data_IF_350889338793
#
_entry.id   IF_350889338793
#
_cell.length_a   1.000
_cell.length_b   1.000
_cell.length_c   1.000
_cell.angle_alpha   90.00
_cell.angle_beta   90.00
_cell.angle_gamma   90.00
#
_symmetry.space_group_name_H-M   'P 1'
#
loop_
_entity.id
_entity.type
_entity.pdbx_description
1 polymer ?
#
# COMPACT_ATOMS: atom_id res chain seq x y z
N UNK A 1 8.41 -4.85 21.10
CA UNK A 1 7.71 -4.84 19.17
C UNK A 1 9.10 -6.09 19.11
N UNK A 2 9.00 -7.14 19.02
CA UNK A 2 10.07 -7.95 18.53
C UNK A 2 10.20 -7.75 17.00
N UNK A 3 11.10 -7.40 16.17
CA UNK A 3 11.31 -7.12 14.97
C UNK A 3 11.34 -8.39 14.27
N UNK A 4 11.04 -8.47 13.37
CA UNK A 4 10.82 -9.66 12.41
C UNK A 4 12.37 -9.89 11.94
N UNK A 5 13.22 -10.33 11.85
CA UNK A 5 14.52 -10.15 11.44
C UNK A 5 14.78 -10.69 9.93
N UNK A 6 14.49 -9.58 9.04
CA UNK A 6 14.23 -9.83 7.54
C UNK A 6 13.37 -8.89 6.96
N UNK A 7 12.88 -8.21 7.60
CA UNK A 7 11.95 -7.00 6.74
C UNK A 7 12.88 -5.64 6.23
N UNK A 8 12.61 -5.30 5.45
CA UNK A 8 13.40 -3.76 5.14
C UNK A 8 12.34 -2.82 5.40
N UNK A 9 12.96 -1.99 5.71
CA UNK A 9 12.29 -0.70 6.24
C UNK A 9 11.38 -1.10 7.41
N UNK A 10 11.68 -1.98 8.08
CA UNK A 10 10.32 -2.35 8.97
C UNK A 10 9.35 -3.08 9.04
N UNK A 11 8.72 -3.16 7.50
CA UNK A 11 7.39 -4.01 7.43
C UNK A 11 7.49 -3.89 5.59
N UNK A 12 8.56 -4.18 4.89
CA UNK A 12 8.49 -4.07 3.75
C UNK A 12 9.56 -5.55 3.62
N UNK A 13 8.71 -7.02 2.73
CA UNK A 13 9.11 -8.25 2.55
C UNK A 13 10.40 -7.95 1.51
N UNK A 14 11.59 -8.53 2.01
CA UNK A 14 12.77 -8.69 1.08
C UNK A 14 12.90 -9.39 0.16
N UNK A 15 11.99 -9.60 -0.77
CA UNK A 15 11.49 -10.77 -1.75
C UNK A 15 12.60 -10.37 -3.29
N UNK A 16 12.42 -11.25 -4.21
CA UNK A 16 12.96 -10.85 -5.09
C UNK A 16 12.47 -10.01 -5.79
N UNK A 17 11.30 -9.56 -5.81
CA UNK A 17 10.48 -8.59 -6.49
C UNK A 17 11.24 -6.88 -6.15
N UNK A 18 11.70 -7.24 -4.70
CA UNK A 18 12.04 -6.01 -4.06
C UNK A 18 13.88 -5.82 -4.39
N UNK A 19 13.91 -7.01 -4.49
CA UNK A 19 15.42 -6.61 -5.26
C UNK A 19 15.72 -6.31 -6.26
N UNK A 20 14.77 -6.71 -7.31
CA UNK A 20 14.67 -6.15 -8.58
C UNK A 20 14.78 -4.76 -8.50
N UNK A 21 13.31 -3.86 -8.09
CA UNK A 21 12.85 -3.11 -8.14
C UNK A 21 13.80 -2.09 -7.41
N UNK A 22 14.90 -2.67 -6.67
CA UNK A 22 16.51 -1.67 -5.97
C UNK A 22 17.23 -1.91 -7.35
N UNK A 23 17.30 -2.79 -8.03
CA UNK A 23 18.39 -2.73 -8.90
C UNK A 23 19.70 -3.38 -8.19
N UNK A 24 19.11 -4.34 -6.98
CA UNK A 24 19.66 -4.98 -6.37
C UNK A 24 20.16 -6.39 -6.97
N UNK A 25 19.46 -6.78 -7.62
CA UNK A 25 19.86 -7.87 -8.99
C UNK A 25 19.18 -7.62 -9.92
N UNK A 26 20.54 -8.28 -10.93
CA UNK A 26 19.75 -7.91 -12.66
C UNK A 26 18.70 -9.20 -13.07
N UNK A 27 17.45 -8.07 -13.88
CA UNK A 27 16.60 -9.02 -13.68
C UNK A 27 16.80 -9.94 -14.74
N UNK A 28 16.51 -11.34 -14.90
CA UNK A 28 16.95 -12.87 -14.59
C UNK A 28 16.41 -12.96 -17.05
N UNK A 29 15.43 -11.80 -17.25
CA UNK A 29 15.29 -12.06 -19.05
C UNK A 29 16.16 -11.02 -19.70
N UNK A 30 16.54 -10.32 -19.66
CA UNK A 30 17.76 -9.69 -20.06
C UNK A 30 16.80 -8.61 -21.08
N UNK A 31 15.79 -7.77 -20.75
CA UNK A 31 15.50 -6.52 -21.53
C UNK A 31 15.91 -5.63 -21.11
N UNK A 32 16.12 -4.80 -22.13
CA UNK A 32 17.01 -3.79 -21.65
C UNK A 32 15.69 -2.42 -20.75
N UNK A 33 15.86 -2.37 -19.30
CA UNK A 33 15.63 -0.55 -19.30
C UNK A 33 14.40 0.13 -19.38
N UNK A 34 13.18 -0.87 -19.47
CA UNK A 34 12.17 -0.51 -19.50
C UNK A 34 11.17 -0.86 -18.28
N UNK A 35 11.23 -0.70 -17.15
CA UNK A 35 10.94 -2.04 -15.78
C UNK A 35 8.82 -1.33 -15.80
N UNK A 36 8.52 -0.50 -17.23
CA UNK A 36 7.54 -0.61 -17.70
C UNK A 36 6.99 -2.10 -18.26
N UNK A 37 7.81 -2.68 -18.91
CA UNK A 37 7.44 -3.78 -18.88
C UNK A 37 6.79 -5.37 -18.49
N UNK A 38 6.90 -4.98 -17.17
CA UNK A 38 6.26 -6.30 -16.28
C UNK A 38 5.30 -5.64 -15.52
N UNK A 39 3.69 -5.95 -15.31
CA UNK A 39 2.93 -6.42 -14.31
C UNK A 39 3.39 -6.50 -13.00
N UNK A 40 4.21 -5.73 -12.17
CA UNK A 40 4.39 -5.22 -10.73
C UNK A 40 3.07 -4.48 -10.39
N UNK A 41 2.41 -3.86 -11.16
CA UNK A 41 0.94 -3.28 -10.92
C UNK A 41 -0.48 -4.51 -11.02
N UNK A 42 -1.01 -4.34 -10.22
CA UNK A 42 -2.35 -5.14 -10.23
C UNK A 42 -3.10 -4.69 -11.38
N UNK A 43 -3.26 -5.74 -12.58
CA UNK A 43 -4.31 -5.51 -13.56
C UNK A 43 -5.59 -4.56 -13.67
N UNK A 44 -5.67 -4.42 -14.38
CA UNK A 44 -6.38 -3.17 -14.84
C UNK A 44 -6.86 -2.61 -13.53
N UNK A 45 -5.88 -2.16 -12.28
CA UNK A 45 -6.19 -1.53 -11.35
C UNK A 45 -7.14 -2.42 -10.15
N UNK A 46 -7.13 -3.78 -10.59
CA UNK A 46 -8.33 -4.83 -9.82
C UNK A 46 -7.38 -5.64 -8.75
N UNK A 47 -7.48 -5.29 -7.54
CA UNK A 47 -7.30 -6.46 -6.72
C UNK A 47 -7.64 -7.42 -6.16
N UNK A 48 -7.57 -8.52 -6.33
CA UNK A 48 -8.10 -9.88 -5.85
C UNK A 48 -7.77 -9.92 -4.90
N UNK A 49 -8.56 -10.55 -3.29
CA UNK A 49 -7.91 -10.31 -2.34
C UNK A 49 -8.96 -11.69 -1.47
N UNK A 50 -8.43 -12.14 -0.16
CA UNK A 50 -8.85 -13.24 0.53
C UNK A 50 -8.55 -12.49 1.72
N UNK A 51 -9.81 -13.09 2.97
CA UNK A 51 -9.45 -12.39 4.42
C UNK A 51 -9.28 -13.39 5.04
N UNK A 52 -8.39 -14.08 5.63
CA UNK A 52 -8.41 -15.66 6.16
C UNK A 52 -9.13 -15.31 7.21
N UNK A 53 -9.42 -16.90 7.72
CA UNK A 53 -10.24 -17.11 8.72
C UNK A 53 -10.53 -16.58 10.45
N UNK A 54 -8.89 -16.68 10.13
CA UNK A 54 -8.07 -16.29 11.64
C UNK A 54 -7.96 -14.25 11.86
N UNK A 55 -8.97 -13.83 10.88
CA UNK A 55 -8.98 -12.51 11.02
C UNK A 55 -9.79 -12.00 11.75
N UNK A 56 -9.92 -11.51 12.91
CA UNK A 56 -11.04 -10.71 13.76
C UNK A 56 -11.96 -9.93 12.95
N UNK A 57 -13.03 -9.83 13.57
CA UNK A 57 -14.57 -9.04 12.91
C UNK A 57 -13.94 -7.70 13.26
N UNK A 58 -12.96 -7.05 13.93
CA UNK A 58 -12.79 -5.60 13.74
C UNK A 58 -11.97 -5.43 12.30
N UNK A 59 -10.89 -6.76 12.21
CA UNK A 59 -9.81 -6.43 11.12
C UNK A 59 -10.53 -6.61 9.85
N UNK A 60 -11.63 -7.57 9.62
CA UNK A 60 -12.49 -7.65 8.38
C UNK A 60 -12.69 -6.23 7.77
N UNK A 61 -13.81 -5.69 9.38
CA UNK A 61 -14.19 -4.43 9.09
C UNK A 61 -13.43 -2.95 8.96
N UNK A 62 -11.62 -3.23 9.43
CA UNK A 62 -11.45 -2.14 9.46
C UNK A 62 -10.61 -2.56 7.72
N UNK A 63 -10.06 -3.78 7.02
CA UNK A 63 -9.87 -3.24 5.59
C UNK A 63 -10.50 -3.30 4.63
N UNK A 64 -12.01 -4.07 4.76
CA UNK A 64 -13.02 -2.84 3.73
C UNK A 64 -13.08 -1.51 3.70
N UNK A 65 -12.74 -0.82 5.16
CA UNK A 65 -13.22 0.81 5.29
C UNK A 65 -11.96 1.23 4.36
N UNK A 66 -10.62 0.45 4.73
CA UNK A 66 -9.37 0.80 3.73
C UNK A 66 -9.77 0.77 2.40
N UNK A 67 -10.31 -0.41 1.88
CA UNK A 67 -10.31 -0.73 0.72
C UNK A 67 -11.78 0.89 -0.39
N UNK A 68 -12.80 0.73 0.63
CA UNK A 68 -13.61 2.06 0.20
C UNK A 68 -12.93 3.12 -0.24
N UNK A 69 -11.64 3.45 0.92
CA UNK A 69 -10.75 4.73 1.30
C UNK A 69 -10.02 4.96 -0.01
N UNK A 70 -9.19 4.22 -0.44
CA UNK A 70 -8.69 4.03 -1.72
C UNK A 70 -9.56 3.76 -3.22
N UNK A 71 -10.33 3.20 -2.75
CA UNK A 71 -11.59 2.79 -4.22
C UNK A 71 -12.28 4.31 -4.50
N UNK A 72 -12.43 5.21 -3.60
CA UNK A 72 -13.19 6.35 -3.89
C UNK A 72 -12.51 7.70 -3.99
N UNK A 73 -11.16 7.28 -4.02
CA UNK A 73 -10.07 8.66 -4.51
C UNK A 73 -9.72 7.93 -5.83
N UNK A 74 -9.51 6.86 -5.94
CA UNK A 74 -8.91 6.20 -7.28
C UNK A 74 -9.80 5.02 -8.17
N UNK A 75 -8.85 4.64 -8.94
CA UNK A 75 -9.41 3.45 -10.02
C UNK A 75 -9.19 1.97 -9.59
N UNK A 76 -8.49 2.47 -8.97
CA UNK A 76 -8.06 0.94 -7.72
C UNK A 76 -9.34 0.06 -7.38
N UNK A 77 -9.50 -1.15 -7.53
CA UNK A 77 -10.86 -1.79 -6.93
C UNK A 77 -10.14 -3.35 -6.42
N UNK A 78 -11.24 -3.39 -5.18
CA UNK A 78 -10.28 -4.43 -4.49
C UNK A 78 -11.94 -5.43 -4.80
N UNK A 79 -11.54 -7.03 -4.97
CA UNK A 79 -12.35 -8.04 -5.72
C UNK A 79 -12.20 -9.22 -4.74
N UNK A 80 -13.30 -10.04 -4.28
CA UNK A 80 -12.90 -11.39 -3.08
C UNK A 80 -12.34 -12.24 -4.27
N UNK A 81 -11.39 -12.92 -4.37
CA UNK A 81 -10.68 -13.85 -4.93
C UNK A 81 -11.69 -14.78 -5.35
N UNK A 82 -11.46 -15.21 -6.61
CA UNK A 82 -12.08 -16.57 -7.83
C UNK A 82 -11.20 -17.59 -8.17
N UNK A 83 -11.31 -18.66 -8.15
CA UNK A 83 -10.52 -19.53 -8.92
C UNK A 83 -9.47 -19.12 -9.56
N UNK A 84 -10.11 -18.47 -10.47
CA UNK A 84 -9.51 -17.87 -11.94
C UNK A 84 -8.35 -17.20 -11.32
N UNK A 85 -8.44 -16.52 -10.34
CA UNK A 85 -7.36 -15.46 -9.92
C UNK A 85 -5.93 -16.20 -9.46
N UNK A 86 -4.85 -16.47 -10.17
CA UNK A 86 -3.64 -16.78 -9.87
C UNK A 86 -3.04 -15.94 -8.66
N UNK A 87 -3.09 -14.29 -8.95
CA UNK A 87 -2.05 -13.45 -8.80
C UNK A 87 -3.64 -12.66 -7.70
N UNK A 88 -3.12 -12.73 -5.84
CA UNK A 88 -4.21 -12.09 -5.17
C UNK A 88 -3.51 -11.91 -3.70
N UNK A 89 -4.20 -10.90 -3.12
CA UNK A 89 -3.26 -10.62 -1.73
C UNK A 89 -4.02 -11.60 -0.32
N UNK A 90 -3.85 -12.47 0.32
CA UNK A 90 -4.46 -12.86 1.71
C UNK A 90 -4.02 -11.73 2.53
N UNK A 91 -4.87 -11.29 3.15
CA UNK A 91 -5.13 -10.96 4.30
C UNK A 91 -4.98 -11.61 5.67
N UNK A 92 -3.95 -11.79 6.31
CA UNK A 92 -3.82 -12.73 7.67
C UNK A 92 -3.48 -11.80 8.90
N UNK A 93 -4.01 -12.82 10.08
CA UNK A 93 -3.70 -12.36 11.21
C UNK A 93 -2.12 -12.60 11.89
N UNK A 94 -1.66 -12.03 11.25
CA UNK A 94 0.00 -12.48 11.37
C UNK A 94 0.66 -11.70 12.83
N UNK A 95 1.80 -11.95 13.11
CA UNK A 95 3.00 -11.48 13.67
C UNK A 95 3.37 -9.93 13.05
N UNK A 96 3.22 -9.12 13.57
CA UNK A 96 3.74 -7.55 13.05
C UNK A 96 3.07 -6.68 11.87
N UNK A 97 3.29 -6.15 10.99
CA UNK A 97 2.58 -5.63 10.22
C UNK A 97 3.81 -4.96 8.94
N UNK A 98 3.38 -5.95 7.43
CA UNK A 98 3.96 -5.70 6.54
C UNK A 98 3.43 -6.17 5.46
N UNK A 99 4.21 -6.34 4.23
CA UNK A 99 3.59 -6.41 2.89
C UNK A 99 4.65 -6.46 1.98
N UNK A 100 4.84 -7.09 0.78
CA UNK A 100 5.32 -6.96 0.01
C UNK A 100 5.61 -5.83 -1.18
N UNK A 101 5.79 -5.47 -2.13
CA UNK A 101 5.95 -3.79 -2.91
C UNK A 101 5.04 -4.44 -4.33
N UNK A 102 4.29 -3.98 -4.46
CA UNK A 102 3.04 -4.25 -5.84
C UNK A 102 2.76 -5.72 -5.55
N UNK A 103 2.45 -6.24 -7.16
CA UNK A 103 1.90 -7.75 -7.48
C UNK A 103 3.00 -8.20 -7.67
N UNK A 104 3.53 -9.51 -6.77
CA UNK A 104 4.49 -10.43 -6.84
C UNK A 104 4.36 -11.71 -7.28
N UNK A 105 2.99 -11.96 -7.76
CA UNK A 105 2.49 -13.17 -8.58
C UNK A 105 2.05 -14.37 -7.27
N UNK A 106 1.17 -15.01 -7.49
CA UNK A 106 0.78 -15.60 -6.38
C UNK A 106 -0.10 -15.06 -5.55
N UNK A 107 0.23 -16.65 -4.14
CA UNK A 107 -0.37 -15.81 -3.02
C UNK A 107 0.18 -14.78 -2.41
N UNK A 108 0.33 -13.37 -2.10
CA UNK A 108 0.83 -13.00 -1.36
C UNK A 108 0.27 -12.17 -0.24
N UNK A 109 1.06 -12.22 0.98
CA UNK A 109 0.37 -11.83 2.01
C UNK A 109 0.56 -10.04 2.38
N UNK A 110 -0.64 -9.82 3.23
CA UNK A 110 -0.70 -8.65 4.05
C UNK A 110 -0.61 -9.15 5.56
N UNK A 111 -0.02 -9.20 6.01
CA UNK A 111 0.12 -9.30 7.90
C UNK A 111 -0.24 -8.42 8.68
N UNK A 112 -1.53 -8.59 8.95
CA UNK A 112 -2.12 -7.24 10.26
C UNK A 112 -1.93 -8.16 11.58
N UNK A 113 -0.88 -7.67 12.38
CA UNK A 113 -0.77 -7.88 13.75
C UNK A 113 -1.80 -6.40 14.55
N UNK A 114 -2.49 -7.22 15.38
CA UNK A 114 -3.80 -6.28 16.38
C UNK A 114 -3.92 -4.85 16.60
N UNK A 115 -2.57 -4.25 16.62
CA UNK A 115 -2.13 -2.94 16.89
C UNK A 115 -2.25 -2.04 15.50
N UNK A 116 -1.89 -2.66 14.34
CA UNK A 116 -2.18 -2.24 13.53
C UNK A 116 -3.62 -2.33 12.73
N UNK A 117 -4.40 -3.05 13.11
CA UNK A 117 -5.67 -3.38 12.77
C UNK A 117 -6.80 -1.94 12.77
N UNK A 118 -6.10 -0.41 12.54
CA UNK A 118 -6.33 0.71 12.15
C UNK A 118 -6.34 0.89 11.19
N UNK A 119 -7.00 1.88 10.25
CA UNK A 119 -7.75 2.39 9.38
C UNK A 119 -6.40 2.69 8.25
N UNK A 120 -5.70 3.47 9.41
CA UNK A 120 -4.40 3.90 8.59
C UNK A 120 -3.07 3.11 8.09
N UNK A 121 -3.13 2.19 9.39
CA UNK A 121 -2.05 1.23 9.31
C UNK A 121 -2.44 0.21 8.05
N UNK A 122 -3.62 -0.20 7.67
CA UNK A 122 -4.28 -0.91 6.73
C UNK A 122 -4.44 -0.55 5.25
N UNK A 123 -4.17 1.12 5.32
CA UNK A 123 -3.72 1.35 3.58
C UNK A 123 -2.57 1.61 3.73
N UNK A 124 -1.48 1.53 4.53
CA UNK A 124 -0.52 2.12 4.30
C UNK A 124 0.21 0.20 4.01
N UNK A 125 0.08 -0.34 4.82
CA UNK A 125 0.08 -1.94 4.14
C UNK A 125 -0.06 -2.05 2.50
N UNK A 126 -1.65 -1.50 2.19
CA UNK A 126 -2.30 -2.13 1.32
C UNK A 126 -1.51 -0.72 0.21
N UNK A 127 -0.84 -0.17 0.26
CA UNK A 127 -0.40 0.75 -0.72
C UNK A 127 1.40 0.22 -1.01
N UNK A 128 1.90 -0.27 -0.24
CA UNK A 128 3.18 -1.12 -0.51
C UNK A 128 2.63 -2.38 -1.10
N UNK A 129 1.74 -2.89 -0.92
CA UNK A 129 1.13 -4.10 -1.79
C UNK A 129 0.54 -3.96 -3.23
N UNK A 130 0.28 -2.29 -3.29
CA UNK A 130 -0.10 -1.73 -4.74
C UNK A 130 0.80 -0.60 -5.41
N UNK A 131 2.26 -0.98 -4.65
CA UNK A 131 3.76 -0.72 -4.93
C UNK A 131 4.60 0.46 -4.85
N UNK A 132 4.23 1.29 -3.70
CA UNK A 132 4.30 2.56 -2.88
C UNK A 132 5.45 1.89 -1.92
N UNK A 133 6.81 2.46 -2.07
CA UNK A 133 7.56 2.70 -0.99
C UNK A 133 7.87 3.86 0.18
N UNK A 134 8.14 3.63 1.29
CA UNK A 134 8.48 4.62 2.05
C UNK A 134 8.71 6.17 1.28
N UNK A 135 8.17 7.50 1.63
CA UNK A 135 8.38 8.37 1.07
C UNK A 135 9.74 8.73 2.01
N UNK A 136 9.78 8.52 3.08
CA UNK A 136 11.88 9.19 3.38
C UNK A 136 12.57 8.10 2.55
N UNK A 137 12.85 6.95 2.07
CA UNK A 137 13.37 6.33 1.43
C UNK A 137 13.63 6.70 0.11
N UNK A 138 12.78 8.14 -0.65
CA UNK A 138 13.08 8.70 -2.15
C UNK A 138 14.49 8.98 -1.77
N UNK A 139 14.81 9.33 -3.54
CA UNK A 139 16.13 9.82 -4.01
C UNK A 139 16.45 11.20 -4.13
N UNK A 140 15.49 11.81 -3.70
CA UNK A 140 15.85 13.31 -3.54
C UNK A 140 15.18 13.75 -2.30
N UNK A 141 14.68 12.65 -0.78
CA UNK A 141 14.92 12.92 0.05
C UNK A 141 15.55 13.82 1.04
N UNK A 142 16.89 14.04 0.02
CA UNK A 142 18.01 14.49 1.46
C UNK A 142 18.16 16.17 0.69
N UNK A 143 17.15 16.48 -0.16
CA UNK A 143 16.48 17.77 -0.30
C UNK A 143 15.37 18.15 0.81
N UNK A 144 14.99 17.29 1.18
CA UNK A 144 13.82 17.82 2.78
C UNK A 144 13.70 17.73 3.76
N UNK A 145 14.50 16.17 3.90
CA UNK A 145 14.66 15.77 5.19
C UNK A 145 16.32 15.40 5.93
N UNK A 146 16.85 15.38 6.77
CA UNK A 146 18.12 14.83 7.18
C UNK A 146 17.89 14.08 8.05
N UNK A 147 18.67 12.33 8.14
CA UNK A 147 18.68 11.65 8.84
C UNK A 147 19.80 11.77 10.07
N UNK A 148 19.71 11.94 11.58
CA UNK A 148 20.29 12.12 12.16
C UNK A 148 20.72 10.30 12.49
N UNK A 149 22.39 9.93 12.35
CA UNK A 149 22.20 9.17 12.07
C UNK A 149 22.73 8.23 13.34
N UNK A 150 23.29 9.14 14.47
CA UNK A 150 23.73 8.83 15.76
C UNK A 150 22.74 8.55 17.07
N UNK A 151 21.26 9.14 16.37
CA UNK A 151 20.53 8.44 17.10
C UNK A 151 19.63 7.00 16.83
N UNK A 152 20.13 6.08 15.56
CA UNK A 152 19.24 5.46 15.26
C UNK A 152 20.23 4.20 15.98
N UNK A 153 18.71 2.99 16.29
CA UNK A 153 19.80 1.94 16.62
C UNK A 153 20.60 1.04 15.94
N UNK A 154 21.68 0.07 16.30
CA UNK A 154 22.35 -0.22 15.93
C UNK A 154 21.34 -1.52 15.15
N UNK A 155 21.78 -1.77 13.84
CA UNK A 155 21.31 -3.02 13.11
C UNK A 155 20.45 -2.37 12.09
N UNK A 156 19.37 -0.85 12.78
CA UNK A 156 19.09 -0.62 11.92
C UNK A 156 18.99 0.64 11.04
N UNK A 157 20.09 0.91 10.49
CA UNK A 157 20.56 1.72 9.61
C UNK A 157 20.33 1.46 8.66
N UNK A 158 19.81 0.44 7.76
CA UNK A 158 19.31 -0.04 6.84
C UNK A 158 18.15 0.16 6.21
N UNK A 159 17.46 0.52 7.46
CA UNK A 159 15.92 0.95 6.97
C UNK A 159 15.90 2.26 6.54
N UNK A 160 17.36 3.31 6.74
CA UNK A 160 17.10 4.47 6.17
C UNK A 160 18.32 4.73 5.04
N UNK A 161 18.68 3.71 4.71
CA UNK A 161 18.88 3.89 3.05
C UNK A 161 17.87 4.40 2.47
N UNK A 162 18.42 5.19 1.32
CA UNK A 162 17.71 5.64 -0.05
C UNK A 162 18.07 4.89 -1.00
N UNK A 163 16.93 4.95 -1.87
CA UNK A 163 17.16 3.96 -3.44
C UNK A 163 16.42 4.58 -4.25
N UNK A 164 16.70 4.92 -5.63
CA UNK A 164 16.14 5.03 -6.63
C UNK A 164 15.28 3.59 -7.28
N UNK A 165 14.42 4.06 -6.94
CA UNK A 165 13.19 3.09 -7.03
C UNK A 165 12.11 3.21 -8.48
N UNK A 166 13.05 3.06 -9.54
CA UNK A 166 12.35 3.42 -10.86
C UNK A 166 12.07 4.36 -11.60
N UNK A 167 10.65 4.04 -12.06
CA UNK A 167 9.45 5.20 -12.26
C UNK A 167 8.80 5.20 -11.05
N UNK A 168 8.64 4.37 -9.93
CA UNK A 168 7.88 5.22 -8.97
C UNK A 168 8.08 5.68 -8.23
N UNK A 169 9.57 6.29 -8.00
CA UNK A 169 10.01 6.69 -6.78
C UNK A 169 9.62 7.92 -6.73
N UNK A 170 9.29 8.96 -7.58
CA UNK A 170 8.63 10.42 -7.06
C UNK A 170 7.53 10.58 -7.91
N UNK A 171 7.04 9.70 -9.17
CA UNK A 171 6.01 9.77 -10.20
C UNK A 171 5.81 11.54 -10.42
N UNK A 172 6.63 12.12 -10.44
CA UNK A 172 6.63 13.84 -10.99
C UNK A 172 5.59 14.22 -9.29
N UNK A 173 5.78 13.89 -8.52
CA UNK A 173 4.93 14.44 -7.20
C UNK A 173 6.27 15.49 -6.18
N UNK A 174 5.70 16.36 -5.73
CA UNK A 174 6.21 16.97 -4.57
C UNK A 174 6.50 16.05 -3.40
N UNK A 175 7.70 15.80 -2.61
CA UNK A 175 7.77 15.53 -1.39
C UNK A 175 7.13 15.74 -0.52
N UNK A 176 6.57 14.60 0.50
CA UNK A 176 5.14 14.45 0.74
C UNK A 176 5.22 14.47 2.49
N UNK A 177 5.72 16.09 3.58
CA UNK A 177 6.30 15.32 4.99
C UNK A 177 4.80 14.46 5.31
N UNK A 178 3.75 14.93 5.09
CA UNK A 178 2.85 14.15 5.73
C UNK A 178 1.69 12.68 5.22
N UNK A 179 2.87 12.06 3.99
CA UNK A 179 2.56 11.15 3.46
C UNK A 179 2.12 9.50 4.73
N UNK A 180 0.61 9.22 4.21
CA UNK A 180 0.66 7.75 5.35
C UNK A 180 2.06 7.03 5.05
N UNK A 181 2.73 6.82 3.61
CA UNK A 181 4.31 6.30 3.95
C UNK A 181 5.44 6.95 4.14
N UNK A 182 5.26 7.90 5.20
CA UNK A 182 6.27 8.36 5.29
C UNK A 182 6.40 8.16 6.98
N UNK A 183 7.62 7.77 7.51
CA UNK A 183 8.20 7.44 8.59
C UNK A 183 7.79 8.63 9.84
N UNK A 184 7.71 8.29 11.22
CA UNK A 184 7.77 9.03 12.57
C UNK A 184 8.96 9.60 12.62
N UNK A 185 9.10 10.98 13.19
CA UNK A 185 10.31 11.67 13.50
C UNK A 185 11.35 10.50 14.40
N UNK A 186 10.76 9.41 15.03
CA UNK A 186 11.45 8.97 16.25
C UNK A 186 11.42 7.22 16.09
N UNK A 187 11.34 6.80 14.43
CA UNK A 187 11.16 5.91 13.87
C UNK A 187 12.82 4.90 13.77
N UNK A 188 12.97 3.89 14.78
CA UNK A 188 13.73 3.20 15.08
C UNK A 188 14.96 4.03 15.99
N UNK A 189 14.42 4.68 16.75
CA UNK A 189 15.47 5.17 18.04
C UNK A 189 16.02 4.36 18.73
N UNK A 190 17.42 4.65 19.29
CA UNK A 190 17.83 4.23 20.61
C UNK A 190 18.06 4.94 21.73
N UNK A 191 17.52 6.11 21.65
CA UNK A 191 17.54 6.93 22.63
C UNK A 191 15.92 8.21 22.91
N UNK A 192 15.47 7.74 22.52
CA UNK A 192 13.92 8.39 22.25
C UNK A 192 13.99 9.94 21.42
N UNK A 193 15.06 10.26 21.35
CA UNK A 193 14.91 11.68 20.33
C UNK A 193 15.06 11.44 18.49
N UNK A 194 14.84 12.66 18.01
CA UNK A 194 14.14 12.20 16.46
C UNK A 194 15.41 11.82 15.56
N UNK A 195 15.22 10.71 14.91
CA UNK A 195 16.37 9.95 13.76
C UNK A 195 15.90 11.06 12.31
N UNK A 196 14.61 11.60 12.25
CA UNK A 196 14.20 11.75 10.98
C UNK A 196 13.85 13.68 11.37
N UNK A 197 14.44 14.24 10.68
CA UNK A 197 13.76 15.77 11.13
C UNK A 197 13.50 16.74 9.41
N UNK A 198 12.33 17.16 8.96
CA UNK A 198 12.70 18.16 7.86
C UNK A 198 14.04 19.21 7.86
N UNK A 199 13.89 19.35 7.17
CA UNK A 199 15.49 20.68 7.02
C UNK A 199 14.71 21.98 6.90
N UNK A 200 14.33 22.37 6.45
CA UNK A 200 13.78 23.85 6.72
C UNK A 200 12.59 23.86 8.09
N UNK A 201 11.68 22.83 8.45
CA UNK A 201 11.32 23.51 9.95
C UNK A 201 11.13 21.81 10.60
N UNK A 202 12.33 21.95 11.74
CA UNK A 202 13.11 20.69 12.45
C UNK A 202 12.00 20.68 13.82
N UNK A 203 11.04 21.20 13.95
CA UNK A 203 9.85 20.58 14.75
C UNK A 203 8.95 20.04 14.01
N UNK A 204 8.60 20.19 12.71
CA UNK A 204 7.78 19.35 12.22
C UNK A 204 7.72 17.78 12.30
N UNK A 205 6.22 17.57 12.62
CA UNK A 205 5.71 16.09 12.93
C UNK A 205 5.74 15.35 11.38
N UNK A 206 6.35 14.28 11.80
CA UNK A 206 6.11 13.00 10.16
C UNK A 206 5.29 12.11 10.70
N UNK A 207 5.46 11.55 10.06
CA UNK A 207 4.49 10.01 10.33
C UNK A 207 3.08 10.05 10.55
N UNK A 208 2.41 10.73 10.34
CA UNK A 208 1.06 10.55 10.35
C UNK A 208 0.37 9.53 9.56
N UNK A 209 -0.59 8.66 10.39
CA UNK A 209 -1.24 7.58 9.93
C UNK A 209 -2.71 7.21 9.79
N UNK A 210 -2.97 9.10 9.72
CA UNK A 210 -4.50 8.78 9.86
C UNK A 210 -5.36 8.40 8.74
N UNK A 211 -4.73 9.62 7.50
CA UNK A 211 -5.48 9.38 5.83
C UNK A 211 -4.32 9.63 4.50
N UNK A 212 -4.83 9.44 3.61
CA UNK A 212 -4.22 9.37 2.73
C UNK A 212 -4.05 10.95 2.20
N UNK A 213 -2.80 11.16 1.66
CA UNK A 213 -3.07 12.94 1.52
C UNK A 213 -3.34 12.86 0.28
N UNK A 214 -3.63 14.22 -0.35
CA UNK A 214 -3.77 14.61 -1.90
C UNK A 214 -2.56 14.13 -2.55
N UNK A 215 -1.21 14.08 -2.47
CA UNK A 215 0.03 13.50 -2.90
C UNK A 215 -0.14 12.26 -3.16
N UNK A 216 -0.42 11.34 -1.95
CA UNK A 216 -0.77 9.78 -1.93
C UNK A 216 -1.92 9.70 -2.57
N UNK A 217 -2.84 10.52 -3.17
CA UNK A 217 -3.93 9.95 -4.27
C UNK A 217 -3.83 9.86 -5.35
N UNK A 218 -2.93 11.35 -5.43
CA UNK A 218 -2.04 11.87 -6.79
C UNK A 218 -1.10 10.78 -7.22
N UNK A 219 -0.24 10.08 -6.57
CA UNK A 219 0.61 9.55 -7.25
C UNK A 219 -0.08 8.40 -7.17
N UNK A 220 -1.09 7.41 -6.42
CA UNK A 220 -1.67 5.98 -6.88
C UNK A 220 -2.82 6.39 -8.12
N UNK A 221 -3.23 7.87 -8.69
CA UNK A 221 -3.67 7.94 -9.50
C UNK A 221 -2.91 8.03 -10.82
N UNK A 222 -2.03 8.24 -10.68
CA UNK A 222 -0.54 8.17 -11.90
C UNK A 222 0.21 6.67 -12.24
N UNK A 223 0.20 5.87 -11.02
CA UNK A 223 0.64 4.75 -11.24
C UNK A 223 -0.19 3.62 -11.93
N UNK A 224 -1.51 3.87 -11.54
CA UNK A 224 -2.81 3.00 -12.29
C UNK A 224 -3.16 3.86 -13.14
N UNK A 225 -2.77 4.72 -14.12
CA UNK A 225 -3.42 5.46 -14.84
C UNK A 225 -5.10 5.54 -15.04
N UNK A 226 -5.38 6.10 -13.96
CA UNK A 226 -6.98 6.54 -13.11
C UNK A 226 -7.91 7.29 -14.41
N UNK A 227 -6.75 8.31 -14.90
CA UNK A 227 -7.68 9.74 -15.96
C UNK A 227 -6.89 9.06 -17.77
N UNK A 228 -6.38 8.12 -18.02
CA UNK A 228 -6.30 7.33 -19.06
C UNK A 228 -7.11 6.53 -20.00
N UNK A 229 -8.03 6.09 -18.97
CA UNK A 229 -8.89 4.56 -19.53
C UNK A 229 -10.06 5.34 -20.03
N UNK A 230 -10.70 5.79 -21.14
CA UNK A 230 -11.91 6.18 -21.53
C UNK A 230 -12.06 5.54 -22.95
N UNK A 231 -11.29 5.16 -23.10
CA UNK A 231 -10.94 4.37 -24.58
C UNK A 231 -11.65 2.92 -24.22
N UNK A 232 -12.96 2.21 -24.76
CA UNK A 232 -12.81 1.32 -24.95
C UNK A 232 -13.12 0.04 -24.07
N UNK A 233 -13.59 0.63 -22.55
CA UNK A 233 -14.35 -0.14 -21.54
C UNK A 233 -15.52 0.68 -21.31
N UNK A 234 -17.17 0.06 -21.63
CA UNK A 234 -18.24 0.07 -20.82
C UNK A 234 -17.65 0.74 -19.67
N UNK A 235 -18.10 1.67 -19.69
CA UNK A 235 -18.14 2.41 -18.20
C UNK A 235 -19.40 1.82 -17.25
N UNK A 236 -18.91 0.72 -16.84
CA UNK A 236 -19.56 0.19 -15.90
C UNK A 236 -19.61 1.47 -14.70
N UNK A 237 -20.78 2.24 -14.43
CA UNK A 237 -20.53 3.63 -13.56
C UNK A 237 -20.67 2.68 -12.28
N UNK A 238 -19.18 3.46 -11.37
CA UNK A 238 -19.14 3.08 -10.64
C UNK A 238 -20.48 3.41 -9.50
N UNK A 239 -21.46 2.93 -8.86
CA UNK A 239 -22.52 3.03 -8.38
C UNK A 239 -22.94 2.13 -7.31
N UNK A 240 -24.06 2.52 -6.56
CA UNK A 240 -24.96 1.38 -5.54
C UNK A 240 -26.03 1.87 -6.03
N UNK A 241 -26.92 0.54 -6.93
CA UNK A 241 -28.34 0.62 -7.30
C UNK A 241 -29.42 0.30 -6.23
N UNK A 242 -29.10 0.11 -5.21
CA UNK A 242 -30.04 0.14 -3.73
C UNK A 242 -29.57 0.51 -2.40
N UNK A 243 -30.18 1.45 -2.16
CA UNK A 243 -30.35 2.36 -0.99
C UNK A 243 -29.63 1.78 0.48
N UNK A 244 -29.94 0.79 0.58
CA UNK A 244 -29.16 -0.35 1.79
C UNK A 244 -27.89 -0.53 1.78
N UNK A 245 -27.07 -0.12 0.23
CA UNK A 245 -25.62 -0.67 -0.05
C UNK A 245 -24.89 -0.53 0.87
N UNK A 246 -24.76 0.57 2.04
CA UNK A 246 -23.84 1.30 2.94
C UNK A 246 -24.18 0.31 4.51
N UNK A 247 -25.30 0.58 4.53
CA UNK A 247 -25.57 -0.41 5.63
C UNK A 247 -25.29 -1.67 5.77
N UNK A 248 -25.18 -2.35 4.58
CA UNK A 248 -25.78 -3.82 4.48
C UNK A 248 -23.59 -4.19 4.46
N UNK A 249 -22.88 -3.29 3.77
CA UNK A 249 -21.64 -3.63 3.73
C UNK A 249 -21.08 -2.94 4.80
N UNK A 250 -21.16 -2.34 5.91
CA UNK A 250 -20.60 -1.65 7.15
C UNK A 250 -20.43 -2.89 7.69
N UNK A 251 -21.83 -3.69 7.87
CA UNK A 251 -21.77 -4.43 9.23
C UNK A 251 -21.82 -6.13 8.95
N UNK A 252 -21.76 -6.50 7.71
CA UNK A 252 -21.26 -7.68 7.14
C UNK A 252 -20.40 -8.33 5.96
N UNK A 253 -20.02 -9.28 6.13
CA UNK A 253 -19.25 -10.07 4.98
C UNK A 253 -20.20 -10.01 3.46
N UNK A 254 -20.84 -9.78 3.61
CA UNK A 254 -21.80 -10.07 2.27
C UNK A 254 -21.09 -9.70 1.25
N UNK A 255 -20.33 -8.67 0.94
CA UNK A 255 -19.51 -8.45 -0.15
C UNK A 255 -18.56 -9.48 -0.92
N UNK A 256 -18.43 -10.15 0.15
CA UNK A 256 -17.10 -11.45 -0.13
C UNK A 256 -18.25 -12.65 -0.28
N UNK A 257 -19.60 -13.20 0.70
CA UNK A 257 -20.33 -13.93 0.43
C UNK A 257 -21.04 -14.37 -0.75
N UNK A 258 -21.57 -13.10 -0.96
CA UNK A 258 -22.53 -12.39 -2.52
C UNK A 258 -21.82 -11.29 -3.19
N UNK A 259 -20.96 -12.13 -3.95
CA UNK A 259 -19.95 -10.98 -4.89
C UNK A 259 -20.78 -10.96 -6.00
N UNK A 260 -21.49 -11.82 -6.88
CA UNK A 260 -21.99 -11.53 -7.45
C UNK A 260 -23.13 -10.32 -7.84
N UNK A 261 -24.24 -10.54 -6.54
CA UNK A 261 -25.46 -9.80 -6.35
C UNK A 261 -24.81 -8.49 -5.94
N UNK A 262 -23.92 -8.31 -5.17
CA UNK A 262 -22.72 -7.08 -4.63
C UNK A 262 -22.32 -6.32 -5.92
N UNK A 263 -21.34 -6.93 -6.42
CA UNK A 263 -20.95 -6.49 -7.74
C UNK A 263 -22.38 -5.64 -8.74
N UNK A 264 -23.50 -6.45 -8.82
CA UNK A 264 -24.18 -5.61 -9.63
C UNK A 264 -25.12 -4.92 -9.00
N UNK A 265 -25.77 -4.62 -7.76
CA UNK A 265 -26.33 -4.01 -6.87
C UNK A 265 -25.45 -2.52 -5.97
N UNK A 266 -24.41 -3.26 -5.64
CA UNK A 266 -23.47 -2.52 -4.67
C UNK A 266 -22.04 -2.42 -4.55
N UNK A 267 -21.67 -2.24 -5.83
CA UNK A 267 -20.19 -2.12 -6.58
C UNK A 267 -19.45 -1.41 -5.64
N UNK A 268 -20.29 0.17 -5.55
CA UNK A 268 -19.20 1.11 -5.00
C UNK A 268 -19.18 0.79 -3.70
N UNK A 269 -20.18 0.41 -2.70
CA UNK A 269 -20.31 0.54 -1.44
C UNK A 269 -19.00 -0.79 -1.25
N UNK A 270 -19.18 -1.92 -1.95
CA UNK A 270 -18.16 -2.71 -1.62
C UNK A 270 -16.66 -2.65 -2.41
N UNK A 271 -16.50 -1.72 -2.59
CA UNK A 271 -15.36 -0.90 -3.25
C UNK A 271 -14.77 -2.58 -4.61
N UNK A 272 -15.79 -2.64 -5.38
CA UNK A 272 -15.61 -3.33 -6.39
C UNK A 272 -14.87 -2.94 -7.81
N UNK A 273 -15.17 -1.08 -7.69
CA UNK A 273 -15.47 -0.17 -8.79
C UNK A 273 -14.40 1.06 -7.82
N UNK A 274 -13.52 1.70 -8.79
CA UNK A 274 -13.02 3.31 -8.28
C UNK A 274 -13.46 4.19 -9.18
#
# INVERSE_FOLDING_TARGET
MTFFTGLIEGDIVNDEQFKILTGRIANPRGRRDTLSDRNFHWENAVVPYEIANDMSIRGRKVIRRAFREIAKRSCVSFMPRQAYHNDYISFISGKGCYSSIGRVGGRQVVSLHDDCKYRGKVIHEILHALGFFHEHSRSDRNQYIKVIWKNIKKGMRRNFVSYRHGPIDTLDEPYDFLSIMHYDNKAFTKNGRDTLQSLTNPKMKLGQIKRLTKTDVNQINKLYHCNGHNEGRTIVKCADFKNNCKLRTSKTNVCEVKYKLMKENCAKSCAFCG
#
